data_IF_658365565962
#
_entry.id   IF_658365565962
#
_cell.length_a   1.000
_cell.length_b   1.000
_cell.length_c   1.000
_cell.angle_alpha   90.00
_cell.angle_beta   90.00
_cell.angle_gamma   90.00
#
_symmetry.space_group_name_H-M   'P 1'
#
loop_
_entity.id
_entity.type
_entity.pdbx_description
1 polymer ?
#
# COMPACT_ATOMS: atom_id res chain seq x y z
N UNK A 1 2.31 -14.29 12.53
CA UNK A 1 1.49 -14.82 12.81
C UNK A 1 1.37 -16.21 12.10
N UNK A 2 0.53 -16.78 13.12
CA UNK A 2 -0.24 -17.99 13.04
C UNK A 2 -1.41 -18.12 12.15
N UNK A 3 -1.05 -19.36 11.47
CA UNK A 3 -2.09 -19.41 9.81
C UNK A 3 -2.86 -20.61 10.32
N UNK A 4 -4.30 -20.25 10.36
CA UNK A 4 -5.30 -21.65 10.10
C UNK A 4 -5.30 -22.52 9.35
N UNK A 5 -5.58 -24.10 8.93
CA UNK A 5 -4.83 -24.47 7.82
C UNK A 5 -5.95 -24.02 6.54
N UNK A 6 -6.30 -23.26 6.36
CA UNK A 6 -6.61 -22.61 5.22
C UNK A 6 -5.88 -21.58 4.94
N UNK A 7 -4.73 -20.96 5.82
CA UNK A 7 -4.01 -20.10 4.97
C UNK A 7 -3.95 -18.49 5.95
N UNK A 8 -5.31 -18.64 6.97
CA UNK A 8 -5.73 -17.39 7.13
C UNK A 8 -4.96 -16.66 8.24
N UNK A 9 -4.50 -15.60 8.29
CA UNK A 9 -3.79 -15.08 9.43
C UNK A 9 -4.74 -15.14 11.27
N UNK A 10 -4.13 -15.78 12.06
CA UNK A 10 -5.06 -15.43 13.24
C UNK A 10 -5.04 -14.28 13.90
N UNK A 11 -4.49 -13.04 13.58
CA UNK A 11 -3.81 -12.01 13.49
C UNK A 11 -2.89 -11.23 13.13
N UNK A 12 -3.35 -10.34 12.52
CA UNK A 12 -2.61 -9.33 11.30
C UNK A 12 -2.45 -7.78 12.02
N UNK A 13 -0.92 -7.55 12.43
CA UNK A 13 -0.79 -6.21 12.65
C UNK A 13 -0.06 -4.87 11.35
N UNK A 14 -1.14 -3.98 11.57
CA UNK A 14 -0.63 -3.04 10.35
C UNK A 14 -0.12 -1.74 11.01
N UNK A 15 1.15 -1.58 10.67
CA UNK A 15 1.81 -0.53 10.62
C UNK A 15 1.79 0.68 9.73
N UNK A 16 1.20 1.81 9.60
CA UNK A 16 0.94 3.06 9.03
C UNK A 16 2.32 4.10 9.52
N UNK A 17 3.16 4.53 8.83
CA UNK A 17 3.67 5.90 9.06
C UNK A 17 3.30 7.02 8.32
N UNK A 18 2.97 8.05 8.66
CA UNK A 18 2.37 9.10 7.82
C UNK A 18 3.41 10.36 8.51
N UNK A 19 4.09 11.17 7.28
CA UNK A 19 4.98 12.05 7.76
C UNK A 19 3.99 13.40 7.79
N UNK A 20 4.31 14.05 9.06
CA UNK A 20 3.26 15.02 9.11
C UNK A 20 3.79 16.54 9.25
N UNK A 21 4.84 16.69 9.62
CA UNK A 21 5.66 17.63 9.55
C UNK A 21 7.18 17.37 9.27
N UNK A 22 7.83 18.63 8.44
CA UNK A 22 9.17 17.94 8.03
C UNK A 22 10.43 18.87 8.91
N UNK A 23 10.90 17.40 8.97
CA UNK A 23 12.20 17.86 10.22
C UNK A 23 12.96 18.85 10.08
N UNK A 24 13.60 19.93 10.91
CA UNK A 24 13.97 20.96 10.85
C UNK A 24 15.45 20.83 10.24
N UNK A 25 15.88 21.86 9.59
CA UNK A 25 16.90 21.48 8.38
C UNK A 25 16.57 20.77 7.17
N UNK A 26 15.56 20.99 6.86
CA UNK A 26 15.10 19.89 5.22
C UNK A 26 14.56 21.78 4.76
N UNK A 27 15.15 22.06 3.60
CA UNK A 27 14.48 23.21 2.68
C UNK A 27 12.88 21.97 1.72
N UNK A 28 12.10 23.67 1.59
CA UNK A 28 11.14 23.05 1.21
C UNK A 28 10.97 22.63 -0.43
N UNK A 29 10.97 21.14 -1.05
CA UNK A 29 11.24 20.86 -2.41
C UNK A 29 12.43 20.27 -2.42
N UNK A 30 13.20 20.21 -1.30
CA UNK A 30 14.39 19.34 -1.85
C UNK A 30 14.55 18.00 -1.99
N UNK A 31 13.91 17.31 -1.33
CA UNK A 31 13.71 15.87 -1.86
C UNK A 31 11.62 15.77 -2.50
N UNK A 32 11.45 16.12 -4.27
CA UNK A 32 10.63 15.89 -4.52
C UNK A 32 9.68 14.63 -4.62
N UNK A 33 9.90 13.61 -4.39
CA UNK A 33 9.54 12.37 -3.55
C UNK A 33 8.77 12.13 -2.41
N UNK A 34 9.02 13.53 -1.44
CA UNK A 34 8.84 13.38 -0.18
C UNK A 34 8.32 14.36 0.10
N UNK A 35 6.74 14.17 0.51
CA UNK A 35 6.14 15.53 1.18
C UNK A 35 5.55 15.12 2.50
N UNK A 36 4.99 16.22 3.07
CA UNK A 36 4.04 16.27 4.38
C UNK A 36 2.94 16.95 4.83
N UNK A 37 2.04 16.12 5.91
CA UNK A 37 0.65 16.88 5.80
C UNK A 37 0.55 18.23 5.67
N UNK A 38 1.59 18.87 6.45
CA UNK A 38 1.30 20.27 6.64
C UNK A 38 1.55 21.14 5.78
N UNK A 39 2.14 20.74 5.08
CA UNK A 39 2.84 21.19 3.47
C UNK A 39 1.54 21.02 1.97
N UNK A 40 0.66 20.02 2.33
CA UNK A 40 0.04 19.45 1.43
C UNK A 40 -1.51 20.18 1.96
N UNK A 41 -1.08 21.15 2.76
CA UNK A 41 -2.39 22.40 3.20
C UNK A 41 -2.97 21.59 4.33
N UNK A 42 -2.96 20.65 5.25
CA UNK A 42 -3.45 19.85 6.19
C UNK A 42 -2.74 20.81 7.55
N UNK A 43 -2.66 22.37 7.59
CA UNK A 43 -2.41 23.05 8.55
C UNK A 43 -3.31 22.55 9.77
N UNK A 44 -4.29 22.85 9.92
CA UNK A 44 -5.18 22.96 11.07
C UNK A 44 -5.14 21.00 11.32
N UNK A 45 -4.86 19.85 10.47
CA UNK A 45 -4.61 18.89 11.32
C UNK A 45 -3.98 18.32 12.24
N UNK A 46 -4.72 18.10 13.53
CA UNK A 46 -3.91 17.58 14.62
C UNK A 46 -3.46 15.53 14.61
N UNK A 47 -2.34 15.53 15.01
CA UNK A 47 -2.32 13.84 15.11
C UNK A 47 -3.15 12.75 15.64
N UNK A 48 -3.73 13.80 16.45
CA UNK A 48 -5.05 12.55 17.25
C UNK A 48 -6.16 12.50 15.53
N UNK A 49 -6.63 13.72 15.26
CA UNK A 49 -7.47 13.52 14.40
C UNK A 49 -7.11 12.63 13.24
N UNK A 50 -5.70 12.91 12.56
CA UNK A 50 -5.61 11.83 11.78
C UNK A 50 -5.06 10.50 12.15
N UNK A 51 -4.95 9.97 13.34
CA UNK A 51 -5.03 8.72 14.42
C UNK A 51 -6.34 8.15 14.18
N UNK A 52 -7.02 9.00 14.35
CA UNK A 52 -8.86 8.58 14.58
C UNK A 52 -9.02 8.15 12.98
N UNK A 53 -9.34 9.21 12.26
CA UNK A 53 -9.58 9.06 10.48
C UNK A 53 -9.05 7.70 10.17
N UNK A 54 -7.42 7.99 9.93
CA UNK A 54 -7.03 6.48 9.50
C UNK A 54 -7.58 5.06 10.26
N UNK A 55 -7.55 5.04 11.59
CA UNK A 55 -8.39 4.03 12.24
C UNK A 55 -9.84 3.86 12.05
N UNK A 56 -10.92 4.75 11.41
CA UNK A 56 -12.06 5.03 11.52
C UNK A 56 -11.96 3.90 9.93
N UNK A 57 -10.80 4.65 8.69
CA UNK A 57 -10.95 4.42 7.52
C UNK A 57 -10.72 2.63 7.42
N UNK A 58 -9.20 2.37 8.11
CA UNK A 58 -8.97 1.08 8.08
C UNK A 58 -10.11 -0.13 8.61
N UNK A 59 -10.60 0.43 9.70
CA UNK A 59 -11.72 -0.60 10.07
C UNK A 59 -13.05 -0.80 8.84
N UNK A 60 -12.97 0.03 8.64
CA UNK A 60 -14.12 0.15 7.09
C UNK A 60 -13.70 -0.68 5.95
N UNK A 61 -12.46 -0.95 5.75
CA UNK A 61 -11.79 -1.56 4.99
C UNK A 61 -11.65 -3.18 5.35
N UNK A 62 -11.17 -3.15 6.67
CA UNK A 62 -11.54 -4.45 7.08
C UNK A 62 -12.32 -5.34 7.10
N UNK A 63 -13.48 -4.75 7.48
CA UNK A 63 -14.93 -5.35 7.04
C UNK A 63 -15.57 -5.31 6.18
N UNK A 64 -15.51 -4.70 5.21
CA UNK A 64 -15.36 -4.76 3.75
C UNK A 64 -14.55 -6.18 3.35
N UNK A 65 -13.10 -6.35 3.50
CA UNK A 65 -12.75 -7.52 3.04
C UNK A 65 -13.18 -8.47 3.98
N UNK A 66 -13.96 -8.50 4.97
CA UNK A 66 -14.30 -9.66 5.62
C UNK A 66 -15.55 -10.32 5.16
N UNK A 67 -16.16 -9.16 4.55
CA UNK A 67 -17.60 -9.00 4.12
C UNK A 67 -17.70 -9.77 2.31
N UNK A 68 -16.82 -9.23 1.99
CA UNK A 68 -16.90 -9.27 0.21
C UNK A 68 -15.36 -9.84 -0.25
N UNK A 69 -14.57 -10.28 0.35
CA UNK A 69 -12.97 -10.74 0.30
C UNK A 69 -12.16 -9.29 -0.67
N UNK A 70 -11.08 -9.87 -0.73
CA UNK A 70 -10.36 -9.03 -1.73
C UNK A 70 -10.52 -8.53 -2.82
N UNK A 71 -11.26 -8.84 -4.02
CA UNK A 71 -11.56 -8.28 -4.75
C UNK A 71 -12.13 -6.90 -4.91
N UNK A 72 -12.80 -6.24 -3.76
CA UNK A 72 -13.18 -4.49 -3.49
C UNK A 72 -12.23 -3.94 -3.23
N UNK A 73 -11.57 -3.93 -2.55
CA UNK A 73 -9.94 -3.51 -1.97
C UNK A 73 -9.64 -3.61 -3.29
N UNK A 74 -8.83 -4.27 -4.22
CA UNK A 74 -8.32 -4.54 -5.43
C UNK A 74 -8.46 -3.44 -6.07
N UNK A 75 -9.79 -3.65 -6.11
CA UNK A 75 -10.34 -2.71 -7.19
C UNK A 75 -9.98 -1.17 -6.77
N UNK A 76 -10.34 -0.70 -5.68
CA UNK A 76 -10.34 0.68 -4.78
C UNK A 76 -8.39 0.91 -4.94
N UNK A 77 -7.76 0.21 -4.95
CA UNK A 77 -6.18 0.17 -4.80
C UNK A 77 -6.10 0.30 -6.44
N UNK A 78 -6.07 -0.54 -7.04
CA UNK A 78 -6.14 -0.09 -8.46
C UNK A 78 -7.03 1.46 -9.35
N UNK A 79 -7.71 1.53 -8.88
CA UNK A 79 -8.12 3.17 -9.39
C UNK A 79 -7.63 4.11 -8.95
N UNK A 80 -6.31 4.09 -7.63
CA UNK A 80 -5.28 4.85 -7.20
C UNK A 80 -3.58 4.43 -7.47
N UNK A 81 -3.98 3.27 -8.23
CA UNK A 81 -2.23 3.14 -8.46
C UNK A 81 -1.70 3.54 -10.08
N UNK A 82 -1.11 4.55 -9.63
CA UNK A 82 -0.41 5.21 -10.82
C UNK A 82 0.67 4.41 -11.54
N UNK A 83 1.32 3.38 -11.03
CA UNK A 83 2.24 2.89 -11.71
C UNK A 83 1.95 1.28 -12.61
N UNK A 84 0.41 1.09 -12.58
CA UNK A 84 0.05 0.42 -13.26
C UNK A 84 0.57 0.97 -15.16
N UNK A 85 1.10 0.17 -15.70
CA UNK A 85 1.39 0.78 -17.12
C UNK A 85 3.12 0.63 -17.09
N UNK A 86 3.74 1.43 -16.49
CA UNK A 86 5.09 1.54 -15.69
C UNK A 86 5.80 0.64 -15.86
N UNK A 87 7.11 0.66 -16.30
CA UNK A 87 8.23 0.47 -15.69
C UNK A 87 8.87 0.05 -14.31
N UNK A 88 8.99 -1.20 -13.97
CA UNK A 88 9.32 -1.29 -12.32
C UNK A 88 10.74 -2.56 -12.61
N UNK A 89 11.44 -1.91 -11.95
CA UNK A 89 12.56 -2.93 -11.28
C UNK A 89 12.54 -3.56 -10.42
N UNK A 90 11.83 -3.77 -9.01
CA UNK A 90 11.99 -4.29 -8.00
C UNK A 90 10.22 -4.65 -8.04
N UNK A 91 9.74 -6.28 -7.67
CA UNK A 91 10.81 -7.21 -7.15
C UNK A 91 11.94 -8.32 -8.32
N UNK A 92 11.25 -7.74 -9.54
CA UNK A 92 11.62 -8.08 -11.18
C UNK A 92 11.47 -6.62 -11.83
N UNK A 93 12.78 -6.57 -12.73
CA UNK A 93 12.55 -5.77 -14.19
C UNK A 93 11.05 -6.08 -14.90
N UNK A 94 10.52 -5.22 -15.36
CA UNK A 94 9.16 -5.33 -15.70
C UNK A 94 8.09 -4.22 -16.38
N UNK A 95 6.97 -4.51 -16.81
CA UNK A 95 6.11 -3.51 -16.67
C UNK A 95 4.89 -4.00 -16.22
N UNK A 96 4.45 -3.48 -15.38
CA UNK A 96 3.45 -3.32 -14.03
C UNK A 96 2.12 -3.55 -14.62
N UNK A 97 1.41 -4.62 -14.89
CA UNK A 97 0.34 -4.52 -14.98
C UNK A 97 -0.97 -4.61 -14.54
N UNK A 98 -0.88 -4.68 -13.40
CA UNK A 98 -1.83 -5.09 -12.38
C UNK A 98 -1.19 -6.23 -11.49
N UNK A 99 -2.53 -6.94 -10.55
CA UNK A 99 -2.24 -7.83 -9.76
C UNK A 99 -3.04 -9.08 -9.95
N UNK A 100 -2.86 -9.91 -9.26
CA UNK A 100 -3.63 -11.43 -9.04
C UNK A 100 -4.94 -10.94 -8.32
N UNK A 101 -5.95 -12.02 -8.34
CA UNK A 101 -6.72 -12.34 -7.29
C UNK A 101 -6.17 -12.43 -5.67
N UNK A 102 -5.04 -12.99 -5.44
CA UNK A 102 -4.76 -13.03 -4.32
C UNK A 102 -3.69 -12.29 -4.05
N UNK A 103 -3.59 -10.86 -4.71
CA UNK A 103 -2.51 -9.78 -4.78
C UNK A 103 -0.62 -10.23 -5.37
N UNK A 104 -1.07 -11.29 -5.70
CA UNK A 104 0.44 -11.12 -6.54
C UNK A 104 0.75 -10.43 -7.59
N UNK A 105 1.66 -9.63 -8.30
CA UNK A 105 2.47 -9.29 -8.80
C UNK A 105 2.33 -9.17 -10.60
N UNK A 106 1.55 -8.66 -11.15
CA UNK A 106 1.25 -9.29 -12.72
C UNK A 106 2.91 -8.57 -13.90
N UNK A 107 4.02 -8.90 -13.76
CA UNK A 107 4.57 -8.38 -14.58
C UNK A 107 4.80 -8.72 -15.78
N UNK A 108 4.89 -7.62 -17.40
CA UNK A 108 5.20 -7.69 -17.92
C UNK A 108 6.25 -7.67 -18.77
N UNK A 109 7.22 -9.20 -19.02
CA UNK A 109 8.10 -8.87 -20.03
C UNK A 109 8.35 -9.77 -21.64
N UNK A 110 9.03 -9.33 -22.45
CA UNK A 110 8.97 -9.60 -23.80
C UNK A 110 7.90 -9.87 -24.10
N UNK A 111 6.74 -9.52 -23.63
CA UNK A 111 5.71 -10.02 -24.26
C UNK A 111 4.77 -10.81 -23.49
N UNK A 112 5.54 -11.71 -22.05
CA UNK A 112 4.93 -12.60 -21.29
C UNK A 112 4.85 -11.61 -20.41
N UNK A 113 3.40 -12.61 -19.57
CA UNK A 113 3.16 -12.27 -18.16
C UNK A 113 3.51 -13.49 -17.34
N UNK A 114 4.21 -12.81 -16.28
CA UNK A 114 4.72 -13.48 -15.03
C UNK A 114 4.04 -13.32 -13.70
N UNK A 115 3.74 -14.09 -12.36
CA UNK A 115 3.52 -13.49 -11.34
C UNK A 115 4.73 -13.77 -11.02
N UNK A 116 4.12 -12.98 -9.89
CA UNK A 116 5.29 -13.05 -8.70
C UNK A 116 4.49 -12.57 -7.50
N UNK A 117 4.45 -13.47 -6.24
CA UNK A 117 4.03 -14.14 -5.23
C UNK A 117 4.43 -12.61 -3.99
N UNK A 118 4.14 -11.90 -3.48
CA UNK A 118 4.64 -11.13 -2.53
C UNK A 118 4.54 -11.90 -1.09
N UNK A 119 3.79 -13.03 -0.61
CA UNK A 119 4.03 -13.17 -0.19
C UNK A 119 5.23 -14.06 1.01
N UNK A 120 5.63 -13.47 1.90
CA UNK A 120 7.12 -14.29 2.06
C UNK A 120 7.95 -12.76 2.36
N UNK A 121 8.38 -12.39 0.91
CA UNK A 121 9.20 -11.07 0.94
C UNK A 121 9.47 -9.62 2.03
N UNK A 122 7.91 -9.90 2.35
CA UNK A 122 8.27 -8.50 3.28
C UNK A 122 8.47 -8.85 4.43
N UNK A 123 8.95 -10.32 4.78
CA UNK A 123 9.19 -10.94 6.32
C UNK A 123 11.14 -10.64 6.45
N UNK A 124 12.15 -10.13 5.43
CA UNK A 124 13.11 -9.67 5.28
C UNK A 124 13.21 -8.67 5.30
N UNK A 125 13.08 -7.35 5.05
CA UNK A 125 13.14 -6.08 5.54
C UNK A 125 13.24 -5.55 6.51
#
# INVERSE_FOLDING_TARGET
STTDPAGIPNWLVIGVEIPFMRPAGLEPGENPESTWLYEEGCIELTVPQVIESWSRHALIWLRAFEDGGYAEIQSHWRAKCDSIGQEIEAPASGIFVGTTETGGLLLRHNGLTDIYELTGQLVNS
#
